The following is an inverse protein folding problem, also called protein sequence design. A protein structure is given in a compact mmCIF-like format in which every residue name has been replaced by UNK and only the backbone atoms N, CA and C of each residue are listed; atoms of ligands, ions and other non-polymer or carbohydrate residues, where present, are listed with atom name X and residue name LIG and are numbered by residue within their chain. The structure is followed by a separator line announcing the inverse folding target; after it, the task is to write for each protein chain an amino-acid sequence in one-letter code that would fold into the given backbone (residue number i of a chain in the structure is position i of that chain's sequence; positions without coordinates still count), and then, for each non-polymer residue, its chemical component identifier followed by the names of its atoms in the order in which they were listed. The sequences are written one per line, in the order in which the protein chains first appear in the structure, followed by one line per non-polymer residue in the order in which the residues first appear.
data_IF_497841271518
#
_entry.id   IF_497841271518
#
_cell.length_a   1.000
_cell.length_b   1.000
_cell.length_c   1.000
_cell.angle_alpha   90.00
_cell.angle_beta   90.00
_cell.angle_gamma   90.00
#
_symmetry.space_group_name_H-M   'P 1'
#
loop_
_entity.id
_entity.type
_entity.pdbx_description
1 polymer ?
#
# COMPACT_ATOMS: atom_id res chain seq x y z
N UNK A 1 20.51 -2.07 -22.15
CA UNK A 1 18.98 -1.66 -22.59
C UNK A 1 18.41 -2.85 -22.33
N UNK A 2 17.67 -2.84 -20.96
CA UNK A 2 17.24 -4.03 -20.36
C UNK A 2 15.73 -3.60 -20.87
N UNK A 3 15.22 -4.98 -21.56
CA UNK A 3 13.87 -4.98 -22.39
C UNK A 3 12.86 -5.08 -21.37
N UNK A 4 11.58 -4.50 -22.32
CA UNK A 4 10.37 -4.34 -21.82
C UNK A 4 9.75 -5.73 -21.16
N UNK A 5 10.35 -6.45 -20.13
CA UNK A 5 9.82 -7.49 -20.56
C UNK A 5 9.37 -7.43 -18.63
N UNK A 6 9.40 -6.97 -16.91
CA UNK A 6 9.22 -7.39 -16.02
C UNK A 6 8.09 -6.76 -15.66
N UNK A 7 7.21 -6.35 -16.30
CA UNK A 7 5.82 -5.59 -16.32
C UNK A 7 5.26 -6.82 -16.15
N UNK A 8 5.42 -8.18 -16.72
CA UNK A 8 4.14 -8.94 -16.04
C UNK A 8 4.43 -10.20 -15.36
N UNK A 9 4.14 -9.77 -14.05
CA UNK A 9 3.80 -11.09 -13.32
C UNK A 9 2.85 -10.03 -12.32
N UNK A 10 2.42 -10.79 -11.50
CA UNK A 10 1.15 -10.42 -10.38
C UNK A 10 0.18 -9.89 -10.81
N UNK A 11 -1.24 -10.42 -12.32
CA UNK A 11 -2.18 -10.46 -12.30
C UNK A 11 -2.31 -11.66 -12.74
N UNK A 12 -3.13 -12.61 -12.57
CA UNK A 12 -3.54 -13.86 -12.68
C UNK A 12 -3.24 -14.61 -14.07
N UNK A 13 -1.73 -14.30 -14.16
CA UNK A 13 -1.11 -15.08 -15.68
C UNK A 13 -1.59 -14.33 -16.85
N UNK A 14 -2.15 -13.14 -16.56
CA UNK A 14 -2.89 -12.53 -17.89
C UNK A 14 -2.16 -11.06 -18.24
N UNK A 15 -1.95 -10.63 -19.50
CA UNK A 15 -1.31 -9.36 -20.37
C UNK A 15 -3.08 -8.49 -19.95
N UNK A 16 -2.79 -6.98 -19.96
CA UNK A 16 -4.15 -6.34 -20.21
C UNK A 16 -3.94 -6.32 -21.86
N UNK A 17 -5.28 -6.46 -22.19
CA UNK A 17 -5.34 -6.21 -23.75
C UNK A 17 -5.36 -5.06 -24.44
N UNK A 18 -5.29 -4.47 -25.32
CA UNK A 18 -5.16 -3.16 -25.72
C UNK A 18 -6.26 -2.22 -25.78
N UNK A 19 -7.63 -2.77 -25.11
CA UNK A 19 -9.38 -2.22 -24.72
C UNK A 19 -9.09 -2.51 -23.52
N UNK A 20 -8.59 -2.86 -22.72
CA UNK A 20 -9.00 -2.77 -21.13
C UNK A 20 -8.52 -1.35 -20.64
N UNK A 21 -9.61 -1.15 -19.61
CA UNK A 21 -9.35 -0.01 -19.12
C UNK A 21 -8.14 -0.31 -17.94
N UNK A 22 -7.11 0.41 -17.83
CA UNK A 22 -5.91 0.07 -16.92
C UNK A 22 -6.04 0.82 -16.13
N UNK A 23 -6.24 0.72 -14.93
CA UNK A 23 -6.21 1.36 -13.19
C UNK A 23 -4.18 1.09 -12.97
N UNK A 24 -4.08 2.10 -12.50
CA UNK A 24 -2.92 1.90 -11.79
C UNK A 24 -3.02 2.60 -10.45
N UNK A 25 -2.23 2.24 -9.43
CA UNK A 25 -1.51 2.39 -7.80
C UNK A 25 -0.01 2.32 -7.39
N UNK A 26 0.50 3.49 -6.70
CA UNK A 26 1.63 3.24 -6.14
C UNK A 26 1.18 3.37 -4.62
N UNK A 27 2.57 3.03 -4.29
CA UNK A 27 2.86 2.81 -2.59
C UNK A 27 3.50 1.52 -2.27
N UNK A 28 4.26 1.84 -1.21
CA UNK A 28 5.34 1.16 -0.27
C UNK A 28 4.53 0.20 0.30
N UNK A 29 3.38 -0.26 0.48
CA UNK A 29 2.64 -1.50 0.85
C UNK A 29 3.08 -2.15 1.95
N UNK A 30 4.08 -1.37 2.70
CA UNK A 30 4.63 -2.12 3.77
C UNK A 30 3.76 -2.89 5.21
N UNK A 31 4.14 -4.14 5.88
CA UNK A 31 3.39 -4.67 6.59
C UNK A 31 1.75 -4.91 5.65
N UNK A 32 1.85 -5.28 4.28
CA UNK A 32 0.19 -5.51 4.04
C UNK A 32 -0.63 -6.06 4.70
N UNK A 33 -1.55 -5.02 4.82
CA UNK A 33 -2.84 -5.33 5.53
C UNK A 33 -4.26 -5.21 5.13
N UNK A 34 -5.43 -5.17 6.18
CA UNK A 34 -6.85 -4.89 5.40
C UNK A 34 -6.77 -3.37 4.96
N UNK A 35 -6.17 -2.75 5.23
CA UNK A 35 -6.36 -1.14 4.96
C UNK A 35 -5.59 -1.27 3.61
N UNK A 36 -4.90 -1.75 2.92
CA UNK A 36 -4.08 -2.34 1.59
C UNK A 36 -5.18 -3.02 0.99
N UNK A 37 -5.75 -4.08 0.96
CA UNK A 37 -6.56 -4.47 0.96
C UNK A 37 -7.83 -4.12 0.30
N UNK A 38 -9.04 -3.23 1.00
CA UNK A 38 -9.61 -2.75 0.70
C UNK A 38 -9.37 -1.46 -0.26
N UNK A 39 -8.31 -0.68 -0.42
CA UNK A 39 -7.87 0.17 -1.15
C UNK A 39 -7.80 -0.35 -2.48
N UNK A 40 -7.12 -2.08 -2.82
CA UNK A 40 -6.75 -2.43 -3.57
C UNK A 40 -8.13 -2.85 -4.55
N UNK A 41 -8.94 -3.19 -3.41
CA UNK A 41 -10.42 -3.91 -3.88
C UNK A 41 -11.32 -2.52 -4.49
N UNK A 42 -11.59 -1.37 -4.01
CA UNK A 42 -12.02 -0.54 -4.55
C UNK A 42 -11.36 0.06 -5.66
N UNK A 43 -10.43 0.04 -5.89
CA UNK A 43 -9.21 0.77 -6.99
C UNK A 43 -9.39 -0.56 -8.15
N UNK A 44 -9.32 -1.61 -8.24
CA UNK A 44 -9.60 -2.77 -9.06
C UNK A 44 -10.92 -2.25 -9.85
N UNK A 45 -12.02 -1.97 -8.79
CA UNK A 45 -13.46 -1.68 -9.52
C UNK A 45 -13.76 -0.81 -10.91
N UNK A 46 -12.80 -0.08 -10.90
CA UNK A 46 -12.23 1.30 -11.65
C UNK A 46 -12.26 0.98 -12.94
N UNK A 47 -11.97 -0.54 -13.34
CA UNK A 47 -11.48 -0.79 -14.77
C UNK A 47 -10.76 -2.06 -15.09
N UNK A 48 -10.32 -2.63 -15.95
CA UNK A 48 -9.93 -3.76 -16.31
C UNK A 48 -9.35 -5.04 -15.80
N UNK A 49 -7.88 -4.01 -15.76
CA UNK A 49 -6.57 -4.51 -14.87
C UNK A 49 -6.12 -3.32 -14.03
N UNK A 50 -5.72 -3.75 -13.08
CA UNK A 50 -5.15 -3.08 -11.82
C UNK A 50 -3.04 -3.49 -12.28
N UNK A 51 -2.53 -2.43 -12.14
CA UNK A 51 -1.32 -2.17 -12.00
C UNK A 51 -1.04 -2.00 -10.74
N UNK A 52 -0.29 -2.76 -9.88
CA UNK A 52 0.53 -1.64 -8.38
C UNK A 52 1.83 -2.02 -9.05
N UNK A 53 1.89 -0.80 -8.68
CA UNK A 53 3.47 -0.36 -8.23
C UNK A 53 3.81 -0.45 -6.92
N UNK A 54 5.23 -0.97 -6.68
CA UNK A 54 5.65 -1.11 -5.34
C UNK A 54 6.70 -0.46 -5.41
N UNK A 55 7.16 0.51 -4.42
CA UNK A 55 8.03 1.76 -4.10
C UNK A 55 9.04 1.02 -3.05
N UNK A 56 10.22 0.86 -3.32
CA UNK A 56 11.35 0.61 -2.84
C UNK A 56 11.76 1.95 -2.36
N UNK A 57 13.03 1.54 -0.97
CA UNK A 57 13.20 2.61 0.10
C UNK A 57 14.28 3.37 -0.64
N UNK A 58 15.21 2.66 -2.10
CA UNK A 58 16.27 2.89 -2.37
C UNK A 58 16.07 4.01 -3.78
N UNK A 59 16.88 4.80 -3.90
CA UNK A 59 16.21 5.36 -5.55
C UNK A 59 17.35 5.01 -6.56
N UNK A 60 16.34 3.78 -7.09
CA UNK A 60 17.16 2.91 -8.08
C UNK A 60 15.99 3.16 -9.41
N UNK A 61 17.04 4.17 -10.23
CA UNK A 61 16.61 4.54 -11.76
C UNK A 61 16.24 3.04 -12.57
N UNK A 62 15.06 2.69 -12.80
CA UNK A 62 13.98 2.08 -13.52
C UNK A 62 14.45 0.13 -12.68
N UNK A 63 12.77 0.01 -12.77
CA UNK A 63 12.56 -1.48 -12.77
C UNK A 63 11.08 -1.53 -12.31
N UNK A 64 9.75 -1.89 -12.97
CA UNK A 64 8.81 -2.40 -12.62
C UNK A 64 8.38 -3.45 -11.09
N UNK A 65 9.45 -3.64 -10.25
CA UNK A 65 9.46 -3.63 -9.27
C UNK A 65 10.76 -2.16 -8.40
N UNK A 66 10.06 -1.59 -8.14
CA UNK A 66 10.57 -0.21 -8.08
C UNK A 66 10.04 0.96 -8.71
N UNK A 67 8.87 0.78 -8.60
CA UNK A 67 7.76 1.65 -9.47
C UNK A 67 8.24 3.51 -9.25
N UNK A 68 8.76 4.22 -10.18
CA UNK A 68 8.65 5.87 -9.79
C UNK A 68 8.45 6.42 -8.81
N UNK A 69 8.51 7.06 -7.81
CA UNK A 69 7.83 7.80 -6.77
C UNK A 69 6.90 8.69 -7.37
N UNK A 70 7.36 9.40 -8.42
CA UNK A 70 6.74 10.29 -9.21
C UNK A 70 5.86 9.52 -10.39
N UNK A 71 4.72 9.77 -10.66
CA UNK A 71 3.61 9.50 -11.90
C UNK A 71 3.89 10.00 -13.01
N UNK A 72 4.96 10.07 -14.14
CA UNK A 72 5.09 10.81 -14.94
C UNK A 72 4.23 10.78 -16.68
N UNK A 73 4.56 11.01 -17.07
CA UNK A 73 3.76 11.07 -18.95
C UNK A 73 4.25 9.89 -19.51
N UNK A 74 5.50 9.63 -19.38
CA UNK A 74 6.09 8.25 -19.95
C UNK A 74 5.30 7.05 -19.25
N UNK A 75 5.96 6.78 -18.22
CA UNK A 75 4.74 5.91 -17.12
C UNK A 75 2.95 5.44 -17.83
N UNK A 76 2.34 6.50 -17.36
CA UNK A 76 0.90 6.69 -18.33
C UNK A 76 0.95 6.03 -19.82
N UNK A 77 1.72 6.82 -20.74
CA UNK A 77 1.79 6.01 -22.02
C UNK A 77 2.06 5.01 -22.47
N UNK A 78 3.24 4.44 -21.84
CA UNK A 78 3.80 3.14 -21.79
C UNK A 78 2.82 1.88 -21.20
N UNK A 79 2.51 2.51 -20.61
CA UNK A 79 1.01 1.50 -19.70
C UNK A 79 -0.22 1.64 -20.00
N UNK A 80 -0.44 2.03 -21.09
CA UNK A 80 -2.02 2.49 -21.05
C UNK A 80 -2.73 2.99 -20.47
N UNK A 81 -2.10 3.78 -19.11
CA UNK A 81 -3.09 3.92 -18.10
C UNK A 81 -4.46 4.91 -17.81
N UNK A 82 -5.46 4.49 -17.63
CA UNK A 82 -6.82 4.98 -18.28
C UNK A 82 -7.17 5.80 -16.79
N UNK A 83 -6.67 5.32 -15.46
CA UNK A 83 -6.95 5.94 -14.28
C UNK A 83 -5.34 5.76 -13.16
N UNK A 84 -5.15 6.53 -12.49
CA UNK A 84 -4.34 6.58 -11.09
C UNK A 84 -5.06 7.06 -10.28
N UNK A 85 -5.01 5.66 -9.21
CA UNK A 85 -5.72 6.04 -8.03
C UNK A 85 -4.65 6.18 -6.98
N UNK A 86 -5.05 7.04 -5.62
CA UNK A 86 -4.48 7.80 -4.62
C UNK A 86 -5.29 6.81 -3.32
N UNK A 87 -4.45 6.20 -2.24
CA UNK A 87 -5.46 6.17 -0.97
C UNK A 87 -6.09 7.60 -0.41
N UNK A 88 -7.03 8.12 0.19
CA UNK A 88 -7.17 9.54 0.57
C UNK A 88 -6.95 9.92 1.86
N UNK A 89 -6.29 8.73 2.59
CA UNK A 89 -5.96 8.87 4.23
C UNK A 89 -4.37 9.34 4.74
N UNK A 90 -3.44 9.21 3.07
CA UNK A 90 -1.86 9.37 3.62
C UNK A 90 -1.62 10.66 2.46
N UNK A 91 -1.32 11.67 2.81
CA UNK A 91 -0.85 12.96 2.09
C UNK A 91 0.72 12.50 1.49
N UNK A 92 0.90 12.43 0.44
CA UNK A 92 2.03 12.41 0.00
C UNK A 92 2.60 13.35 -0.77
N UNK A 93 3.40 13.77 0.13
CA UNK A 93 4.17 14.71 -0.65
C UNK A 93 5.40 14.45 -0.98
N UNK A 94 6.57 14.50 -2.07
CA UNK A 94 7.99 14.37 -2.48
C UNK A 94 8.87 15.05 -1.04
N UNK A 95 9.83 14.67 -1.00
CA UNK A 95 10.98 15.01 -0.20
C UNK A 95 11.53 16.73 -0.51
N UNK A 96 10.92 17.28 -1.85
CA UNK A 96 11.25 18.32 -2.25
C UNK A 96 10.23 19.32 -2.46
N UNK A 97 8.66 18.98 -1.98
CA UNK A 97 7.86 19.72 -2.34
C UNK A 97 6.82 19.49 -3.39
N UNK A 98 7.33 18.94 -4.16
CA UNK A 98 6.57 18.72 -5.34
C UNK A 98 5.41 17.32 -5.26
N UNK A 99 4.13 17.41 -6.17
CA UNK A 99 3.28 16.60 -5.99
C UNK A 99 3.52 15.25 -6.85
N UNK A 100 4.28 14.28 -6.29
CA UNK A 100 4.19 12.91 -7.61
C UNK A 100 2.99 12.91 -8.55
N UNK A 101 2.00 13.11 -8.63
CA UNK A 101 0.64 12.95 -9.23
C UNK A 101 -0.02 14.35 -9.70
N UNK A 102 1.13 15.07 -9.87
CA UNK A 102 0.95 15.96 -10.90
C UNK A 102 0.63 15.92 -12.19
N UNK A 103 1.25 14.84 -12.86
CA UNK A 103 0.81 14.29 -14.35
C UNK A 103 -0.34 13.69 -14.37
N UNK A 104 -1.16 12.61 -13.90
CA UNK A 104 -2.04 12.35 -13.99
C UNK A 104 -2.97 12.84 -13.46
N UNK A 105 -2.95 14.08 -12.83
CA UNK A 105 -4.17 15.37 -12.56
C UNK A 105 -4.09 16.38 -13.51
N UNK A 106 -3.29 16.81 -14.15
CA UNK A 106 -3.14 17.33 -15.19
C UNK A 106 -3.37 16.97 -16.53
N UNK A 107 -3.70 15.39 -16.56
CA UNK A 107 -4.81 14.68 -17.34
C UNK A 107 -6.07 14.33 -17.08
N UNK A 108 -6.39 14.76 -15.92
CA UNK A 108 -7.78 14.48 -15.27
C UNK A 108 -8.19 13.28 -15.14
N UNK A 109 -6.91 11.82 -14.64
CA UNK A 109 -7.38 10.65 -14.49
C UNK A 109 -6.66 10.63 -13.10
N UNK A 110 -6.67 11.14 -12.34
CA UNK A 110 -6.24 11.13 -11.10
C UNK A 110 -7.81 11.14 -10.29
N UNK A 111 -7.72 9.95 -9.22
CA UNK A 111 -8.88 9.74 -8.37
C UNK A 111 -8.26 9.15 -7.32
N UNK A 112 -8.62 10.13 -5.78
CA UNK A 112 -8.96 9.62 -4.35
C UNK A 112 -9.45 8.32 -4.21
N UNK A 113 -9.04 7.43 -3.63
CA UNK A 113 -10.08 6.53 -3.36
C UNK A 113 -10.24 6.04 -1.65
N UNK A 114 -11.04 6.24 -1.36
CA UNK A 114 -11.06 6.04 0.19
C UNK A 114 -11.74 4.39 0.45
N UNK A 115 -10.74 3.81 1.49
CA UNK A 115 -10.84 2.40 1.49
C UNK A 115 -11.51 1.55 2.56
N UNK A 116 -12.26 2.76 2.76
CA UNK A 116 -13.42 2.56 4.34
C UNK A 116 -12.98 1.94 5.80
N UNK A 117 -11.41 2.14 5.51
CA UNK A 117 -10.68 1.29 6.61
C UNK A 117 -9.93 1.77 7.55
N UNK A 118 -9.69 2.17 8.59
CA UNK A 118 -8.97 2.96 9.61
C UNK A 118 -7.58 2.61 9.55
N UNK A 119 -7.20 1.05 9.38
CA UNK A 119 -6.23 0.58 9.42
C UNK A 119 -4.97 1.33 8.79
N UNK A 120 -3.60 1.01 9.52
CA UNK A 120 -2.33 2.24 8.69
C UNK A 120 -1.17 1.41 9.30
N UNK A 121 -0.34 1.03 8.99
CA UNK A 121 0.67 0.44 9.52
C UNK A 121 1.17 1.04 10.45
N UNK A 122 1.19 2.01 10.90
CA UNK A 122 1.31 3.12 12.04
C UNK A 122 0.91 2.32 13.27
N UNK A 123 -0.75 1.66 12.92
CA UNK A 123 -1.29 1.41 13.47
C UNK A 123 -0.87 0.04 14.60
N UNK A 124 -0.24 -1.01 13.19
CA UNK A 124 0.08 -2.29 13.71
C UNK A 124 0.98 -2.01 14.43
N UNK A 125 2.24 -1.28 14.26
CA UNK A 125 3.24 -1.06 15.02
C UNK A 125 2.85 -0.49 16.13
N UNK A 126 2.44 0.39 16.40
CA UNK A 126 1.57 0.36 18.01
C UNK A 126 0.93 -0.45 18.77
N UNK A 127 -0.10 -1.44 18.29
CA UNK A 127 -0.39 -2.48 18.54
C UNK A 127 0.92 -3.61 18.75
N UNK A 128 2.00 -3.74 18.07
CA UNK A 128 2.65 -4.72 18.56
C UNK A 128 3.49 -4.11 19.55
N UNK A 129 3.72 -2.60 19.29
CA UNK A 129 4.87 -2.18 20.77
C UNK A 129 3.98 -2.17 22.63
N UNK A 130 2.58 -1.99 22.31
CA UNK A 130 2.12 -1.95 23.49
C UNK A 130 1.25 -3.64 24.03
N UNK A 131 1.27 -4.12 23.16
CA UNK A 131 1.43 -5.60 23.35
C UNK A 131 2.87 -6.20 24.23
N UNK A 132 4.06 -5.59 23.48
CA UNK A 132 5.18 -6.00 24.18
C UNK A 132 5.31 -5.56 25.70
N UNK A 133 4.88 -4.19 25.78
CA UNK A 133 5.15 -4.08 26.90
C UNK A 133 4.31 -4.53 27.80
N UNK A 134 3.40 -4.78 28.03
CA UNK A 134 2.58 -5.41 28.62
C UNK A 134 2.71 -7.02 28.94
N UNK A 135 3.64 -7.87 27.71
CA UNK A 135 4.00 -9.17 28.33
C UNK A 135 5.72 -9.04 28.90
N UNK A 136 6.19 -7.85 28.63
CA UNK A 136 7.74 -7.63 28.97
C UNK A 136 7.96 -7.37 30.30
N UNK A 137 6.83 -6.22 30.75
CA UNK A 137 7.09 -6.00 31.53
C UNK A 137 6.38 -6.12 32.73
N UNK A 138 5.26 -6.75 32.90
CA UNK A 138 4.49 -7.57 33.70
C UNK A 138 4.06 -8.87 33.08
N UNK A 139 5.24 -9.70 34.02
CA UNK A 139 5.29 -11.10 34.43
C UNK A 139 4.50 -11.00 35.80
N UNK A 140 3.01 -11.95 35.34
CA UNK A 140 2.24 -12.05 35.88
C UNK A 140 1.89 -12.09 37.44
N UNK A 141 1.26 -11.28 37.77
CA UNK A 141 0.70 -11.34 39.12
C UNK A 141 0.02 -12.81 39.58
N UNK A 142 0.74 -14.05 40.02
CA UNK A 142 0.58 -14.97 40.97
C UNK A 142 0.82 -14.85 42.31
N UNK A 143 0.07 -13.91 43.00
CA UNK A 143 -0.31 -14.20 44.32
C UNK A 143 -1.27 -13.19 45.07
N UNK A 144 -2.11 -14.08 46.18
CA UNK A 144 -3.82 -13.83 46.01
C UNK A 144 -4.26 -14.17 46.03
N UNK A 145 -5.04 -15.41 46.03
CA UNK A 145 -6.33 -16.01 46.22
C UNK A 145 -5.78 -17.34 47.21
N UNK A 146 -6.82 -17.53 48.27
CA UNK A 146 -6.86 -18.52 49.41
C UNK A 146 -6.70 -18.68 50.65
N UNK A 147 -6.95 -17.69 51.59
CA UNK A 147 -6.75 -17.82 53.27
C UNK A 147 -8.00 -19.08 53.26
N UNK A 148 -7.78 -19.81 54.25
CA UNK A 148 -8.46 -21.24 54.79
C UNK A 148 -7.62 -22.41 54.18
N UNK A 149 -7.32 -23.23 55.30
CA UNK A 149 -8.21 -23.47 56.34
C UNK A 149 -7.07 -24.12 57.93
N UNK A 150 -7.61 -23.55 58.68
CA UNK A 150 -7.15 -23.68 60.13
C UNK A 150 -7.48 -25.08 60.24
N UNK A 151 -6.81 -26.27 60.63
CA UNK A 151 -6.40 -26.94 61.67
C UNK A 151 -7.84 -28.29 62.25
N UNK A 152 -7.86 -29.17 63.00
CA UNK A 152 -6.86 -29.76 63.78
C UNK A 152 -6.24 -30.19 63.70
#
# INVERSE_FOLDING_TARGET
MATTQTIIEFAEGRAPRPTDKIVYVCGAFDMFHIGHLSFLEEAAKLGDYLIVGILNDQPVNEVVIGAPYCVTDDIIDRFNISIVCQGSRVPHHDRSGNDPFEAPKRRGIYREVDSGSDMTTEKIIERIIEHRYEHHLFPQRSFLHGSRYMSP
#
